data_IF_035403111026
#
_entry.id   IF_035403111026
#
_cell.length_a   1.000
_cell.length_b   1.000
_cell.length_c   1.000
_cell.angle_alpha   90.00
_cell.angle_beta   90.00
_cell.angle_gamma   90.00
#
_symmetry.space_group_name_H-M   'P 1'
#
loop_
_entity.id
_entity.type
_entity.pdbx_description
1 polymer ?
#
# COMPACT_ATOMS: atom_id res chain seq x y z
N UNK A 1 1.10 -9.18 -27.19
CA UNK A 1 2.01 -8.46 -25.74
C UNK A 1 2.19 -8.84 -24.67
N UNK A 2 3.90 -8.79 -23.86
CA UNK A 2 4.39 -10.02 -22.90
C UNK A 2 3.60 -9.74 -21.77
N UNK A 3 2.54 -10.34 -21.48
CA UNK A 3 2.23 -10.29 -19.80
C UNK A 3 3.47 -10.17 -18.52
N UNK A 4 3.74 -8.75 -18.23
CA UNK A 4 4.93 -8.80 -17.55
C UNK A 4 4.49 -9.73 -16.34
N UNK A 5 5.16 -10.74 -15.51
CA UNK A 5 4.35 -11.10 -14.40
C UNK A 5 4.65 -10.01 -12.97
N UNK A 6 2.76 -9.93 -12.46
CA UNK A 6 2.50 -8.29 -12.06
C UNK A 6 3.70 -8.58 -10.51
N UNK A 7 4.11 -7.26 -10.06
CA UNK A 7 5.09 -7.72 -9.08
C UNK A 7 4.81 -7.93 -8.00
N UNK A 8 3.61 -8.28 -7.54
CA UNK A 8 3.20 -9.07 -6.85
C UNK A 8 2.53 -10.04 -6.69
N UNK A 9 2.51 -10.65 -5.01
CA UNK A 9 2.54 -12.19 -4.93
C UNK A 9 0.63 -12.11 -4.99
N UNK A 10 -0.52 -13.43 -5.31
CA UNK A 10 -1.66 -12.81 -4.56
C UNK A 10 -2.13 -12.40 -3.17
N UNK A 11 -1.42 -12.90 -2.51
CA UNK A 11 -1.31 -12.60 -1.12
C UNK A 11 -0.85 -10.85 -0.78
N UNK A 12 0.19 -10.36 -1.28
CA UNK A 12 0.14 -9.27 -0.94
C UNK A 12 -0.88 -8.15 -2.33
N UNK A 13 -1.19 -8.75 -3.22
CA UNK A 13 -2.00 -7.96 -3.64
C UNK A 13 -3.47 -7.79 -2.89
N UNK A 14 -3.47 -8.80 -2.56
CA UNK A 14 -4.88 -8.47 -1.30
C UNK A 14 -4.56 -8.24 -0.13
N UNK A 15 -3.62 -7.96 0.38
CA UNK A 15 -2.89 -6.82 1.59
C UNK A 15 -3.12 -5.58 0.76
N UNK A 16 -3.20 -5.14 -0.12
CA UNK A 16 -3.05 -3.80 -1.01
C UNK A 16 -4.37 -3.28 -1.12
N UNK A 17 -5.16 -4.33 -1.44
CA UNK A 17 -6.54 -3.95 -1.76
C UNK A 17 -7.62 -3.41 -0.44
N UNK A 18 -6.76 -4.58 0.72
CA UNK A 18 -7.86 -4.33 1.69
C UNK A 18 -7.40 -3.52 2.42
N UNK A 19 -6.16 -2.71 2.02
CA UNK A 19 -5.39 -1.74 3.18
C UNK A 19 -5.62 -0.09 2.30
N UNK A 20 -5.59 -0.03 1.08
CA UNK A 20 -6.45 0.87 0.24
C UNK A 20 -7.64 1.00 -0.27
N UNK A 21 -8.46 0.09 -0.12
CA UNK A 21 -9.54 -0.14 -0.18
C UNK A 21 -10.62 1.39 0.38
N UNK A 22 -11.17 1.83 -0.14
CA UNK A 22 -12.11 2.69 0.82
C UNK A 22 -12.83 2.62 1.99
N UNK A 23 -12.25 3.02 3.02
CA UNK A 23 -12.73 3.21 4.43
C UNK A 23 -13.67 4.15 5.00
N UNK A 24 -14.91 3.45 5.51
CA UNK A 24 -15.81 4.67 5.81
C UNK A 24 -15.90 5.57 5.05
N UNK A 25 -16.31 5.54 3.96
CA UNK A 25 -15.77 6.68 2.66
C UNK A 25 -14.96 7.43 2.74
N UNK A 26 -13.82 7.32 3.42
CA UNK A 26 -12.40 7.86 2.87
C UNK A 26 -11.42 7.40 2.08
N UNK A 27 -11.26 7.59 0.97
CA UNK A 27 -9.97 7.09 0.38
C UNK A 27 -8.70 7.17 1.04
N UNK A 28 -8.05 5.93 1.61
CA UNK A 28 -7.09 6.02 1.88
C UNK A 28 -5.88 6.56 0.98
N UNK A 29 -5.02 7.54 1.71
CA UNK A 29 -3.41 7.92 0.71
C UNK A 29 -2.26 7.06 0.85
N UNK A 30 -1.84 7.60 -0.09
CA UNK A 30 -0.36 6.56 0.02
C UNK A 30 0.46 7.22 0.91
N UNK A 31 0.83 8.23 1.24
CA UNK A 31 1.75 8.61 2.38
C UNK A 31 1.22 8.15 3.47
N UNK A 32 -0.10 7.96 3.76
CA UNK A 32 -0.19 7.72 5.35
C UNK A 32 0.57 6.71 5.86
N UNK A 33 1.12 5.75 4.96
CA UNK A 33 1.02 4.46 4.69
C UNK A 33 0.27 3.61 5.81
N UNK A 34 0.62 2.05 5.75
CA UNK A 34 -0.05 0.96 6.54
C UNK A 34 0.08 0.97 7.65
N UNK A 35 -0.89 1.15 8.76
CA UNK A 35 -0.83 0.94 10.05
C UNK A 35 -0.28 -0.37 10.64
N UNK A 36 0.61 -0.52 11.93
CA UNK A 36 1.12 -1.37 11.93
C UNK A 36 1.06 -1.62 13.52
N UNK A 37 0.24 -2.50 14.19
CA UNK A 37 0.58 -2.07 15.61
C UNK A 37 1.22 -3.23 16.14
N UNK A 38 1.61 -2.41 17.37
CA UNK A 38 3.29 -3.59 18.34
C UNK A 38 2.25 -4.43 19.12
N UNK A 39 3.58 -5.08 19.00
CA UNK A 39 3.34 -6.05 20.40
C UNK A 39 3.39 -5.52 21.43
N UNK A 40 2.34 -5.90 22.36
CA UNK A 40 2.05 -4.98 24.15
C UNK A 40 3.24 -5.97 24.97
N UNK A 41 3.37 -6.82 24.70
CA UNK A 41 3.74 -7.51 25.90
C UNK A 41 4.53 -8.88 25.03
N UNK A 42 5.85 -9.49 26.08
CA UNK A 42 6.16 -10.98 25.75
C UNK A 42 7.93 -10.45 24.88
N UNK A 43 8.10 -11.51 24.25
CA UNK A 43 9.90 -11.48 23.93
C UNK A 43 9.88 -10.25 22.78
N UNK A 44 8.87 -10.12 22.24
CA UNK A 44 8.41 -9.12 20.83
C UNK A 44 8.06 -7.81 20.97
N UNK A 45 7.31 -7.30 22.54
CA UNK A 45 7.41 -6.01 22.91
C UNK A 45 7.81 -4.71 22.03
N UNK A 46 7.44 -4.05 21.59
CA UNK A 46 7.84 -3.05 21.19
C UNK A 46 7.51 -3.11 19.46
N UNK A 47 7.77 -4.71 19.07
CA UNK A 47 8.15 -4.48 17.89
C UNK A 47 6.78 -4.47 16.92
N UNK A 48 7.07 -4.27 15.79
CA UNK A 48 5.37 -4.09 14.68
C UNK A 48 5.40 -5.60 14.41
N UNK A 49 3.77 -5.87 14.67
CA UNK A 49 3.09 -7.22 14.02
C UNK A 49 3.14 -7.04 12.24
N UNK A 50 4.38 -7.59 11.75
CA UNK A 50 5.06 -7.58 10.58
C UNK A 50 3.44 -9.00 10.00
N UNK A 51 2.48 -7.93 9.55
CA UNK A 51 1.72 -9.59 8.26
C UNK A 51 2.50 -10.38 7.29
N UNK A 52 2.03 -11.30 7.28
CA UNK A 52 2.70 -12.59 6.20
C UNK A 52 3.30 -11.93 5.35
N UNK A 53 2.18 -11.26 4.61
CA UNK A 53 1.92 -10.86 3.06
C UNK A 53 3.18 -9.72 2.87
N UNK A 54 3.25 -8.60 4.42
CA UNK A 54 4.26 -7.52 4.56
C UNK A 54 5.35 -7.73 4.39
N UNK A 55 5.68 -9.36 5.19
CA UNK A 55 7.38 -9.98 5.06
C UNK A 55 7.78 -9.66 3.39
N UNK A 56 7.17 -10.22 2.72
CA UNK A 56 7.98 -10.45 1.21
C UNK A 56 7.91 -9.27 0.44
N UNK A 57 6.99 -8.12 1.34
CA UNK A 57 7.62 -6.93 0.35
C UNK A 57 8.79 -5.86 0.73
N UNK A 58 8.55 -6.09 2.41
CA UNK A 58 9.93 -5.59 3.06
C UNK A 58 11.07 -6.66 2.69
N UNK A 59 11.38 -7.98 2.15
CA UNK A 59 12.64 -8.21 2.13
C UNK A 59 12.65 -7.83 0.82
N UNK A 60 11.89 -7.69 -0.31
CA UNK A 60 12.12 -7.35 -1.55
C UNK A 60 12.44 -5.59 -1.46
N UNK A 61 12.42 -5.06 -0.17
CA UNK A 61 12.55 -3.85 -0.22
C UNK A 61 11.75 -2.32 -0.58
N UNK A 62 10.23 -3.65 -1.22
CA UNK A 62 9.19 -2.53 -1.38
C UNK A 62 8.25 -1.54 -0.58
N UNK A 63 8.47 -2.34 0.86
CA UNK A 63 7.97 -1.34 1.31
C UNK A 63 8.85 -1.55 2.79
N UNK A 64 9.14 -0.34 3.53
CA UNK A 64 9.92 0.25 4.67
C UNK A 64 8.86 0.40 5.69
N UNK A 65 9.43 -0.11 7.26
CA UNK A 65 8.91 -0.10 8.48
C UNK A 65 9.52 1.84 8.72
N UNK A 66 8.41 2.46 9.19
CA UNK A 66 9.21 3.77 9.49
C UNK A 66 10.20 3.73 10.86
N UNK A 67 10.78 4.11 10.23
CA UNK A 67 12.64 4.64 11.31
C UNK A 67 11.67 5.24 12.76
N UNK A 68 10.85 6.49 12.30
CA UNK A 68 10.14 7.25 13.78
C UNK A 68 9.85 6.53 14.94
N UNK A 69 10.02 7.21 15.73
CA UNK A 69 9.75 5.87 17.35
C UNK A 69 8.25 6.08 17.40
N UNK A 70 7.98 4.77 17.29
CA UNK A 70 6.64 4.34 17.03
C UNK A 70 5.26 5.30 18.12
N UNK A 71 4.33 5.59 18.12
CA UNK A 71 3.60 5.73 18.69
C UNK A 71 2.94 4.93 19.86
N UNK A 72 2.26 5.25 20.47
CA UNK A 72 1.50 4.51 21.72
C UNK A 72 0.60 4.02 20.87
N UNK A 73 0.35 4.00 19.42
CA UNK A 73 -1.05 3.43 18.79
C UNK A 73 0.20 2.46 17.92
N UNK A 74 1.01 2.99 17.81
CA UNK A 74 1.81 1.68 16.76
C UNK A 74 3.03 2.23 16.09
N UNK A 75 3.45 2.29 14.81
CA UNK A 75 3.73 2.46 14.16
C UNK A 75 3.48 2.10 12.01
N UNK A 76 3.97 2.74 11.51
CA UNK A 76 3.46 2.99 9.90
C UNK A 76 4.29 2.28 8.96
N UNK A 77 4.23 1.53 7.94
CA UNK A 77 5.07 1.15 6.98
C UNK A 77 4.46 1.46 5.50
N UNK A 78 5.45 2.25 4.64
CA UNK A 78 5.43 3.18 3.39
C UNK A 78 6.22 2.22 2.72
N UNK A 79 5.27 2.64 1.20
CA UNK A 79 5.80 2.20 -0.01
C UNK A 79 7.07 2.67 -0.11
N UNK A 80 8.44 2.49 -0.47
CA UNK A 80 9.52 2.42 -0.94
C UNK A 80 9.44 3.43 -2.37
N UNK A 81 10.63 4.24 -2.86
CA UNK A 81 10.77 4.40 -4.39
C UNK A 81 10.28 3.15 -5.39
N UNK A 82 11.00 1.74 -5.02
CA UNK A 82 10.87 0.82 -5.88
C UNK A 82 9.25 0.51 -5.54
N UNK A 83 8.76 0.24 -4.43
CA UNK A 83 7.20 -0.04 -4.17
C UNK A 83 6.87 0.81 -5.15
N UNK A 84 6.37 2.23 -5.09
CA UNK A 84 5.87 3.10 -5.58
C UNK A 84 5.91 2.47 -6.98
N UNK A 85 7.13 1.86 -7.83
CA UNK A 85 7.26 1.90 -9.53
C UNK A 85 6.17 0.57 -9.51
N UNK A 86 6.72 -0.84 -8.76
CA UNK A 86 5.63 -1.86 -8.62
C UNK A 86 4.28 -1.27 -8.30
N UNK A 87 3.73 -0.56 -7.53
CA UNK A 87 2.42 -0.08 -7.77
C UNK A 87 1.52 0.40 -8.84
N UNK A 88 2.69 1.14 -9.27
CA UNK A 88 2.29 1.94 -10.86
C UNK A 88 2.00 0.46 -11.61
N UNK A 89 3.47 -0.16 -12.15
CA UNK A 89 2.84 -1.33 -12.80
C UNK A 89 1.82 -2.36 -12.39
N UNK A 90 1.56 -2.64 -10.69
CA UNK A 90 0.23 -2.84 -10.72
C UNK A 90 -0.88 -2.89 -10.92
N UNK A 91 -1.42 -1.38 -10.70
CA UNK A 91 -2.44 -0.17 -11.10
C UNK A 91 -2.82 0.02 -12.37
N UNK A 92 -2.26 -0.34 -13.51
CA UNK A 92 -1.73 -0.57 -14.41
C UNK A 92 -2.48 -1.60 -15.14
N UNK A 93 -2.88 -2.96 -14.22
CA UNK A 93 -3.56 -3.75 -14.70
C UNK A 93 -4.84 -3.74 -14.07
N UNK A 94 -6.18 -3.49 -14.90
CA UNK A 94 -7.42 -3.31 -14.75
C UNK A 94 -7.87 -4.61 -13.58
N UNK A 95 -7.48 -6.30 -14.79
CA UNK A 95 -7.84 -7.32 -13.66
C UNK A 95 -7.37 -7.30 -12.61
N UNK A 96 -5.82 -6.99 -12.46
CA UNK A 96 -5.26 -7.30 -10.38
C UNK A 96 -5.95 -5.90 -9.95
N UNK A 97 -6.31 -5.20 -10.12
CA UNK A 97 -7.06 -4.13 -9.30
C UNK A 97 -7.58 -3.09 -9.79
N UNK A 98 -9.24 -3.41 -8.64
CA UNK A 98 -10.60 -3.10 -9.28
C UNK A 98 -10.64 -1.33 -9.36
N UNK A 99 -10.84 -1.27 -10.82
CA UNK A 99 -10.41 0.97 -10.86
C UNK A 99 -10.96 1.64 -10.39
N UNK A 100 -12.30 0.97 -10.24
CA UNK A 100 -13.29 1.88 -9.33
C UNK A 100 -13.26 2.14 -7.78
N UNK A 101 -12.69 0.82 -7.33
CA UNK A 101 -12.48 1.04 -5.92
C UNK A 101 -11.02 1.75 -5.33
N UNK A 102 -10.13 1.44 -6.49
CA UNK A 102 -8.86 2.07 -6.25
C UNK A 102 -8.30 3.62 -7.01
N UNK A 103 -9.46 3.70 -7.99
CA UNK A 103 -8.99 4.97 -9.12
C UNK A 103 -8.59 6.51 -8.11
N UNK A 104 -8.51 6.28 -6.45
CA UNK A 104 -8.06 7.30 -6.19
C UNK A 104 -6.36 7.14 -5.96
N UNK A 105 -5.89 6.07 -6.20
CA UNK A 105 -4.83 5.78 -5.98
C UNK A 105 -3.74 6.05 -6.89
N UNK A 106 -4.82 5.59 -8.46
CA UNK A 106 -4.58 5.90 -9.92
C UNK A 106 -4.10 7.25 -10.15
N UNK A 107 -4.88 8.18 -9.26
CA UNK A 107 -5.13 9.71 -9.50
C UNK A 107 -3.06 10.12 -8.49
N UNK A 108 -3.57 9.12 -7.46
CA UNK A 108 -2.41 10.41 -6.60
C UNK A 108 -0.84 9.86 -7.32
N UNK A 109 -1.19 8.34 -7.63
CA UNK A 109 0.50 8.19 -8.51
C UNK A 109 0.27 8.42 -9.78
N UNK A 110 -0.10 9.63 -10.68
CA UNK A 110 -0.14 10.26 -12.00
C UNK A 110 -0.70 9.52 -13.34
N UNK A 111 -1.03 8.29 -12.63
CA UNK A 111 -1.70 7.24 -13.61
C UNK A 111 -2.70 7.96 -14.52
N UNK A 112 -3.84 8.06 -13.88
CA UNK A 112 -4.88 8.98 -14.66
C UNK A 112 -4.59 10.68 -14.96
N UNK A 113 -5.12 11.24 -15.89
CA UNK A 113 -4.90 12.54 -15.68
C UNK A 113 -5.68 13.43 -14.93
N UNK A 114 -5.22 14.68 -14.11
CA UNK A 114 -6.00 15.19 -12.93
C UNK A 114 -7.15 15.32 -13.73
N UNK A 115 -8.51 14.95 -12.65
CA UNK A 115 -9.80 15.34 -13.33
C UNK A 115 -9.97 16.53 -13.54
N UNK A 116 -10.36 16.86 -14.74
CA UNK A 116 -10.42 18.28 -15.79
C UNK A 116 -11.55 18.32 -15.74
N UNK A 117 -12.38 18.38 -14.36
CA UNK A 117 -13.88 19.14 -13.88
C UNK A 117 -14.18 19.63 -13.02
N UNK A 118 -14.05 21.07 -13.10
CA UNK A 118 -14.25 22.44 -12.03
C UNK A 118 -14.60 23.36 -13.05
N UNK A 119 -15.31 23.33 -14.05
CA UNK A 119 -15.27 24.51 -14.95
C UNK A 119 -16.62 24.19 -15.32
N UNK A 120 -17.73 24.60 -14.13
CA UNK A 120 -19.41 25.37 -15.23
C UNK A 120 -19.76 26.55 -14.18
#
# INVERSE_FOLDING_TARGET
MTDAPSPFTPAERELIRREFGRRFGQDPLLADGIFLRLWRAGPRAGQPKIPKAMEGLIARGLVAVSAEPPSILGTRAHFTPAGIEALRALLRDRRAMDPERHGHLRRELGLDPPDEDGAA
#
